data_IF_960359889329
#
_entry.id   IF_960359889329
#
_cell.length_a   1.000
_cell.length_b   1.000
_cell.length_c   1.000
_cell.angle_alpha   90.00
_cell.angle_beta   90.00
_cell.angle_gamma   90.00
#
_symmetry.space_group_name_H-M   'P 1'
#
loop_
_entity.id
_entity.type
_entity.pdbx_description
1 polymer ?
#
# COMPACT_ATOMS: atom_id res chain seq x y z
N UNK A 1 24.28 -4.01 23.94
CA UNK A 1 23.19 -4.90 22.96
C UNK A 1 22.02 -4.62 22.08
N UNK A 2 21.76 -4.91 21.12
CA UNK A 2 21.22 -5.32 19.38
C UNK A 2 19.91 -4.12 20.13
N UNK A 3 19.17 -5.00 20.89
CA UNK A 3 17.55 -4.49 21.04
C UNK A 3 17.69 -3.17 22.14
N UNK A 4 18.96 -2.58 22.65
CA UNK A 4 19.07 -0.84 23.27
C UNK A 4 19.04 -0.20 21.99
N UNK A 5 20.07 -0.95 21.36
CA UNK A 5 20.71 0.01 20.07
C UNK A 5 19.35 0.44 18.95
N UNK A 6 18.57 -0.60 18.70
CA UNK A 6 17.23 -0.11 18.18
C UNK A 6 16.27 0.70 18.81
N UNK A 7 16.40 0.00 20.22
CA UNK A 7 15.15 1.22 20.86
C UNK A 7 15.73 2.80 20.92
N UNK A 8 16.96 2.91 20.90
CA UNK A 8 17.13 4.28 21.08
C UNK A 8 17.16 4.86 19.13
N UNK A 9 17.44 3.72 18.14
CA UNK A 9 17.21 4.38 17.28
C UNK A 9 15.41 4.82 16.58
N UNK A 10 14.90 3.59 17.31
CA UNK A 10 14.05 4.37 17.56
C UNK A 10 13.14 5.00 18.09
N UNK A 11 13.74 6.22 19.11
CA UNK A 11 13.21 7.51 20.16
C UNK A 11 12.23 6.50 21.29
N UNK A 12 12.48 5.44 21.68
CA UNK A 12 11.91 4.54 22.45
C UNK A 12 12.60 4.73 24.19
N UNK A 13 12.34 5.13 24.88
CA UNK A 13 13.42 5.03 25.83
C UNK A 13 12.56 3.95 26.64
N UNK A 14 13.76 2.93 27.06
CA UNK A 14 14.11 1.85 28.22
C UNK A 14 13.15 1.65 29.37
N UNK A 15 13.41 2.94 30.17
CA UNK A 15 12.89 2.98 31.08
C UNK A 15 11.29 2.95 31.28
N UNK A 16 10.73 3.24 30.31
CA UNK A 16 9.16 2.75 30.55
C UNK A 16 8.48 1.82 29.97
N UNK A 17 7.42 1.36 30.76
CA UNK A 17 7.26 0.10 30.43
C UNK A 17 6.30 -0.18 29.58
N UNK A 18 5.43 -1.14 28.91
CA UNK A 18 5.06 -1.80 28.20
C UNK A 18 3.64 -0.97 28.36
N UNK A 19 3.24 -0.75 28.56
CA UNK A 19 1.86 -0.11 29.21
C UNK A 19 1.60 1.41 29.22
N UNK A 20 2.83 2.21 29.19
CA UNK A 20 2.97 3.37 29.25
C UNK A 20 3.50 3.84 27.97
N UNK A 21 3.07 2.93 26.79
CA UNK A 21 3.97 3.15 25.03
C UNK A 21 1.99 3.78 24.63
N UNK A 22 2.77 4.28 23.08
CA UNK A 22 1.94 4.73 22.47
C UNK A 22 1.50 3.59 21.53
N UNK A 23 0.45 3.51 20.97
CA UNK A 23 0.26 2.70 20.03
C UNK A 23 1.71 2.48 19.21
N UNK A 24 1.95 3.41 18.10
CA UNK A 24 3.09 3.94 17.61
C UNK A 24 4.32 3.01 18.35
N UNK A 25 4.44 3.56 19.47
CA UNK A 25 5.63 3.29 20.18
C UNK A 25 6.00 1.70 20.39
N UNK A 26 4.53 1.10 20.59
CA UNK A 26 4.50 -0.43 20.89
C UNK A 26 4.81 -1.68 19.72
N UNK A 27 4.34 -0.51 18.77
CA UNK A 27 4.84 -1.34 17.06
C UNK A 27 6.30 -1.42 17.12
N UNK A 28 6.90 0.32 17.27
CA UNK A 28 8.38 0.49 17.22
C UNK A 28 9.14 -0.75 18.22
N UNK A 29 8.60 -1.10 19.72
CA UNK A 29 9.27 -1.72 20.27
C UNK A 29 9.36 -3.27 19.67
N UNK A 30 8.08 -3.77 19.08
CA UNK A 30 7.81 -5.06 18.65
C UNK A 30 8.89 -5.46 17.62
N UNK A 31 9.20 -4.23 16.82
CA UNK A 31 9.81 -4.33 15.61
C UNK A 31 11.33 -4.34 16.72
N UNK A 32 12.00 -3.76 17.39
CA UNK A 32 13.10 -3.28 18.24
C UNK A 32 13.38 -4.79 18.90
N UNK A 33 12.77 -5.72 19.35
CA UNK A 33 12.45 -7.02 19.75
C UNK A 33 12.97 -7.91 18.39
N UNK A 34 12.32 -7.94 17.04
CA UNK A 34 12.23 -8.58 16.35
C UNK A 34 14.02 -8.74 15.67
N UNK A 35 13.94 -7.31 15.55
CA UNK A 35 15.37 -7.24 15.22
C UNK A 35 16.52 -7.09 15.91
N UNK A 36 16.56 -7.16 17.08
CA UNK A 36 17.87 -7.59 18.11
C UNK A 36 17.93 -9.27 18.24
N UNK A 37 17.05 -10.34 17.50
CA UNK A 37 17.01 -11.76 17.42
C UNK A 37 18.24 -12.11 15.62
N UNK A 38 18.29 -10.28 14.92
CA UNK A 38 18.59 -10.98 13.62
C UNK A 38 17.76 -11.13 12.05
N UNK A 39 16.64 -10.55 13.04
CA UNK A 39 15.88 -10.93 11.66
C UNK A 39 16.09 -10.14 10.63
N UNK A 40 16.29 -10.88 9.34
CA UNK A 40 16.09 -10.64 7.33
C UNK A 40 14.74 -10.80 7.32
N UNK A 41 13.79 -11.22 7.78
CA UNK A 41 12.61 -10.92 7.39
C UNK A 41 11.64 -10.59 8.00
N UNK A 42 10.91 -9.60 7.64
CA UNK A 42 10.04 -9.20 8.94
C UNK A 42 8.28 -9.38 8.57
N UNK A 43 7.42 -10.23 8.68
CA UNK A 43 5.90 -10.02 8.29
C UNK A 43 5.43 -9.61 9.52
N UNK A 44 3.77 -8.87 8.55
CA UNK A 44 3.73 -7.53 9.71
C UNK A 44 2.27 -7.55 8.94
N UNK A 45 1.61 -7.75 10.16
CA UNK A 45 -0.39 -7.65 9.79
C UNK A 45 -0.79 -5.93 10.03
N UNK A 46 -1.17 -5.62 9.24
CA UNK A 46 -1.68 -4.41 9.59
C UNK A 46 -1.02 -3.25 10.19
N UNK A 47 0.46 -3.02 10.29
CA UNK A 47 1.34 -2.52 11.14
C UNK A 47 0.83 -0.80 11.32
N UNK A 48 0.50 -0.31 10.54
CA UNK A 48 0.09 1.08 10.37
C UNK A 48 -1.31 1.46 10.92
N UNK A 49 -2.19 0.63 11.05
CA UNK A 49 -3.75 0.63 11.42
C UNK A 49 -3.60 1.13 12.88
N UNK A 50 -4.73 1.72 12.79
CA UNK A 50 -5.15 2.83 14.04
C UNK A 50 -4.18 3.68 14.68
N UNK A 51 -2.96 3.72 14.10
CA UNK A 51 -1.68 4.99 14.26
C UNK A 51 -2.44 6.39 13.84
N UNK A 52 -1.90 7.52 14.63
CA UNK A 52 -1.97 8.97 14.05
C UNK A 52 -0.89 9.20 12.70
N UNK A 53 -1.16 10.01 12.12
CA UNK A 53 -0.54 10.36 11.06
C UNK A 53 1.21 10.50 11.62
N UNK A 54 1.52 11.05 12.46
CA UNK A 54 3.04 11.24 12.57
C UNK A 54 3.91 9.98 12.73
N UNK A 55 2.86 9.46 14.01
CA UNK A 55 3.61 8.01 14.63
C UNK A 55 3.51 6.54 13.02
N UNK A 56 2.16 7.05 12.08
CA UNK A 56 2.74 6.24 10.96
C UNK A 56 3.13 6.77 9.77
N UNK A 57 3.75 8.06 9.48
CA UNK A 57 5.02 8.28 8.68
C UNK A 57 6.35 8.16 9.16
N UNK A 58 6.36 8.12 10.46
CA UNK A 58 7.77 7.51 11.03
C UNK A 58 7.84 6.31 11.17
N UNK A 59 6.52 5.38 11.00
CA UNK A 59 6.82 3.88 10.99
C UNK A 59 7.31 3.55 9.63
N UNK A 60 6.81 3.85 8.39
CA UNK A 60 7.35 3.96 6.80
C UNK A 60 8.47 4.45 7.02
N UNK A 61 8.79 5.73 7.49
CA UNK A 61 10.21 5.39 7.24
C UNK A 61 11.24 4.95 8.00
N UNK A 62 10.95 4.17 8.86
CA UNK A 62 11.88 3.36 9.64
C UNK A 62 11.97 1.72 8.43
N UNK A 63 10.32 1.55 7.95
CA UNK A 63 10.19 0.33 7.01
C UNK A 63 11.75 0.90 5.76
N UNK A 64 11.47 1.89 5.69
CA UNK A 64 12.71 2.56 4.16
C UNK A 64 13.90 2.04 4.52
N UNK A 65 14.04 3.07 5.84
CA UNK A 65 15.38 2.49 6.66
C UNK A 65 15.95 0.86 6.33
N UNK A 66 14.78 0.11 6.72
CA UNK A 66 15.49 -1.15 7.41
C UNK A 66 15.80 -2.01 5.93
N UNK A 67 14.78 -1.62 4.54
CA UNK A 67 14.83 -2.01 3.25
C UNK A 67 16.05 -1.97 3.11
N UNK A 68 17.30 -0.46 3.08
CA UNK A 68 18.46 -0.29 2.74
C UNK A 68 19.65 -0.94 3.33
N UNK A 69 18.93 -1.42 4.56
CA UNK A 69 19.98 -2.17 5.31
C UNK A 69 19.76 -4.10 5.16
N UNK A 70 18.99 -4.39 4.24
CA UNK A 70 18.92 -5.45 3.46
C UNK A 70 17.98 -6.49 4.72
N UNK A 71 17.39 -5.64 5.14
CA UNK A 71 16.22 -6.38 5.87
C UNK A 71 14.76 -6.61 4.83
N UNK A 72 14.10 -8.03 4.58
CA UNK A 72 13.28 -7.77 3.79
C UNK A 72 12.07 -7.73 5.12
N UNK A 73 10.73 -6.80 4.40
CA UNK A 73 9.73 -6.36 5.15
C UNK A 73 8.34 -7.15 4.39
N UNK A 74 7.66 -8.05 4.81
CA UNK A 74 6.73 -7.92 4.08
C UNK A 74 5.46 -7.64 4.70
N UNK A 75 4.32 -6.54 4.63
CA UNK A 75 3.32 -6.71 5.57
C UNK A 75 2.31 -6.06 4.86
N UNK A 76 0.45 -6.83 5.43
CA UNK A 76 -0.64 -6.34 5.23
C UNK A 76 -1.09 -5.13 5.51
N UNK A 77 -1.70 -4.26 4.72
CA UNK A 77 -2.33 -3.22 4.61
C UNK A 77 -3.33 -2.94 3.94
N UNK A 78 -5.03 -2.29 4.37
CA UNK A 78 -5.80 -1.74 3.46
C UNK A 78 -5.65 -0.40 2.77
N UNK A 79 -4.39 0.44 3.55
CA UNK A 79 -4.02 1.79 3.45
C UNK A 79 -3.06 2.06 2.17
N UNK A 80 -3.80 2.17 1.19
CA UNK A 80 -3.24 2.39 0.05
C UNK A 80 -2.05 3.49 -0.24
N UNK A 81 -2.19 4.39 0.07
CA UNK A 81 -1.05 5.68 0.41
C UNK A 81 0.39 4.96 1.15
N UNK A 82 0.15 4.02 2.19
CA UNK A 82 1.92 3.32 2.86
C UNK A 82 2.34 2.26 1.55
N UNK A 83 1.12 1.56 0.69
CA UNK A 83 2.31 0.99 -0.44
C UNK A 83 2.72 2.08 -1.60
N UNK A 84 2.17 2.62 -1.81
CA UNK A 84 2.77 4.18 -2.52
C UNK A 84 4.01 4.50 -2.29
N UNK A 85 3.72 4.83 -1.01
CA UNK A 85 4.98 5.45 -0.54
C UNK A 85 6.55 4.28 0.25
N UNK A 86 6.40 3.40 0.64
CA UNK A 86 7.09 2.69 1.18
C UNK A 86 7.37 0.82 0.69
N UNK A 87 6.52 0.87 -0.22
CA UNK A 87 6.16 -0.70 -0.94
C UNK A 87 7.48 -0.52 -2.18
N UNK A 88 8.21 -1.49 -2.58
CA UNK A 88 9.14 -1.84 -4.24
C UNK A 88 8.00 -2.71 -4.83
N UNK A 89 7.00 -3.77 -4.06
CA UNK A 89 6.53 -4.75 -4.86
C UNK A 89 5.54 -4.73 -4.17
N UNK A 90 3.70 -5.43 -4.52
CA UNK A 90 2.66 -5.52 -4.21
C UNK A 90 2.00 -6.80 -4.40
N UNK A 91 1.47 -7.16 -3.69
CA UNK A 91 0.58 -9.07 -3.50
C UNK A 91 -0.41 -8.18 -4.25
N UNK A 92 -1.73 -8.00 -4.60
CA UNK A 92 -3.06 -7.79 -4.84
C UNK A 92 -3.52 -9.43 -4.74
N UNK A 93 -4.29 -9.36 -3.61
CA UNK A 93 -5.62 -10.18 -3.48
C UNK A 93 -6.68 -9.97 -3.24
N UNK A 94 -7.36 -10.31 -4.38
CA UNK A 94 -9.01 -10.62 -4.36
C UNK A 94 -9.90 -11.79 -4.20
N UNK A 95 -11.00 -12.30 -3.23
CA UNK A 95 -11.39 -13.05 -3.33
C UNK A 95 -10.79 -14.29 -3.05
N UNK A 96 -9.26 -14.28 -2.11
CA UNK A 96 -8.40 -15.48 -1.82
C UNK A 96 -7.54 -16.05 -3.56
N UNK A 97 -7.83 -14.77 -4.29
CA UNK A 97 -6.76 -14.96 -5.88
C UNK A 97 -5.82 -14.12 -5.70
N UNK A 98 -4.70 -14.51 -5.78
CA UNK A 98 -3.85 -13.63 -6.57
C UNK A 98 -3.86 -12.92 -7.81
N UNK A 99 -4.18 -11.34 -7.59
CA UNK A 99 -4.78 -10.63 -9.00
C UNK A 99 -3.14 -10.22 -9.58
N UNK A 100 -2.32 -9.64 -8.61
CA UNK A 100 -1.44 -9.00 -8.83
C UNK A 100 -0.48 -9.39 -8.53
N UNK A 101 1.43 -9.55 -8.74
CA UNK A 101 2.39 -9.69 -8.11
C UNK A 101 3.41 -9.56 -8.69
N UNK A 102 3.60 -8.07 -8.76
CA UNK A 102 4.74 -7.12 -9.23
C UNK A 102 5.15 -5.92 -8.69
N UNK A 103 6.18 -5.20 -9.45
CA UNK A 103 6.40 -4.20 -8.79
C UNK A 103 5.48 -3.18 -8.53
N UNK A 104 5.56 -2.30 -7.83
CA UNK A 104 4.42 -0.87 -7.59
C UNK A 104 4.14 0.14 -8.77
N UNK A 105 5.66 0.39 -9.17
CA UNK A 105 5.45 0.94 -10.56
C UNK A 105 4.89 0.15 -12.03
N UNK A 106 5.03 -1.51 -11.90
CA UNK A 106 4.73 -1.83 -12.92
C UNK A 106 2.98 -2.32 -13.10
N UNK A 107 2.87 -2.31 -11.43
CA UNK A 107 0.81 -1.81 -11.13
C UNK A 107 0.16 -1.28 -11.40
N UNK A 108 0.44 0.35 -11.09
CA UNK A 108 0.29 1.63 -12.03
C UNK A 108 0.87 1.74 -12.95
N UNK A 109 1.38 1.38 -13.90
CA UNK A 109 2.11 1.40 -15.76
C UNK A 109 0.86 0.35 -16.20
N UNK A 110 0.62 -0.48 -15.68
CA UNK A 110 -0.47 -1.76 -16.06
C UNK A 110 -1.42 -0.83 -16.99
N UNK A 111 -2.27 0.18 -15.97
CA UNK A 111 -3.75 1.06 -16.18
C UNK A 111 -3.86 2.01 -16.56
N UNK A 112 -4.79 2.72 -16.79
CA UNK A 112 -5.30 4.24 -17.57
C UNK A 112 -6.32 4.41 -16.52
N UNK A 113 -6.83 5.28 -16.20
CA UNK A 113 -8.07 6.13 -15.73
C UNK A 113 -8.64 6.54 -16.99
N UNK A 114 -9.44 6.61 -17.45
CA UNK A 114 -10.30 7.52 -18.53
C UNK A 114 -11.52 8.11 -17.89
N UNK A 115 -12.52 9.18 -18.75
CA UNK A 115 -13.46 10.05 -18.64
C UNK A 115 -13.99 9.23 -19.49
N UNK A 116 -15.62 8.67 -18.90
CA UNK A 116 -16.14 8.06 -20.13
C UNK A 116 -17.74 8.53 -19.91
N UNK A 117 -18.38 8.82 -21.04
CA UNK A 117 -20.08 9.61 -20.86
C UNK A 117 -21.20 8.03 -20.88
N UNK A 118 -22.21 7.91 -20.65
CA UNK A 118 -23.38 6.88 -20.70
C UNK A 118 -23.38 5.91 -21.88
N UNK A 119 -22.84 6.76 -23.04
CA UNK A 119 -23.12 5.91 -24.38
C UNK A 119 -21.72 4.91 -24.20
N UNK A 120 -20.28 4.84 -23.48
CA UNK A 120 -19.75 4.38 -23.72
C UNK A 120 -19.56 3.14 -22.50
N UNK A 121 -20.65 3.06 -21.58
CA UNK A 121 -20.80 2.64 -20.75
C UNK A 121 -21.19 0.94 -21.56
N UNK A 122 -20.60 -0.22 -20.82
CA UNK A 122 -19.95 -1.62 -21.79
C UNK A 122 -19.22 -1.59 -23.11
N UNK A 123 -17.75 -1.03 -23.14
CA UNK A 123 -17.33 -1.13 -24.16
C UNK A 123 -16.44 -2.19 -23.26
N UNK A 124 -16.19 -3.28 -23.81
CA UNK A 124 -14.93 -4.36 -23.89
C UNK A 124 -13.59 -3.90 -23.61
N UNK A 125 -12.98 -2.54 -23.56
CA UNK A 125 -11.95 -2.33 -23.09
C UNK A 125 -11.96 -1.99 -21.56
N UNK A 126 -13.39 -1.55 -20.81
CA UNK A 126 -13.40 -0.92 -19.51
C UNK A 126 -13.19 -2.47 -18.57
N UNK A 127 -12.59 -2.48 -17.61
CA UNK A 127 -12.34 -3.07 -16.25
C UNK A 127 -13.20 -2.62 -15.40
N UNK A 128 -13.93 -1.73 -15.24
CA UNK A 128 -14.59 -1.24 -14.45
C UNK A 128 -14.98 0.38 -14.25
N UNK A 129 -15.80 0.71 -13.17
CA UNK A 129 -16.47 1.94 -13.55
C UNK A 129 -16.78 2.57 -11.95
N UNK A 130 -16.74 3.82 -12.26
CA UNK A 130 -16.84 4.97 -11.00
C UNK A 130 -17.74 6.12 -11.44
N UNK A 131 -18.99 5.77 -10.43
CA UNK A 131 -19.39 7.33 -10.51
C UNK A 131 -18.49 7.96 -10.54
N UNK A 132 -18.91 10.02 -11.14
CA UNK A 132 -18.37 10.76 -11.06
C UNK A 132 -18.97 12.19 -11.27
N UNK A 133 -18.61 13.37 -11.12
CA UNK A 133 -19.40 14.18 -10.88
C UNK A 133 -20.36 14.71 -11.97
N UNK A 134 -19.51 14.41 -13.45
CA UNK A 134 -19.58 14.85 -14.80
C UNK A 134 -19.93 13.42 -15.38
N UNK A 135 -20.02 12.37 -15.63
CA UNK A 135 -20.41 11.50 -16.15
C UNK A 135 -19.58 9.96 -15.40
N UNK A 136 -18.63 9.18 -15.68
CA UNK A 136 -18.08 8.14 -15.02
C UNK A 136 -16.38 8.04 -15.12
N UNK A 137 -15.75 7.86 -14.45
CA UNK A 137 -14.46 7.25 -14.38
C UNK A 137 -14.68 5.60 -14.87
N UNK A 138 -13.82 5.59 -15.77
CA UNK A 138 -13.21 4.07 -15.75
C UNK A 138 -11.68 3.55 -16.19
N UNK A 139 -11.58 2.14 -15.60
CA UNK A 139 -10.17 1.59 -15.84
C UNK A 139 -10.00 0.78 -17.00
N UNK A 140 -9.17 0.93 -17.69
CA UNK A 140 -8.67 0.54 -18.95
C UNK A 140 -7.09 0.04 -18.88
N UNK A 141 -6.80 -0.88 -19.48
CA UNK A 141 -6.08 -1.31 -19.48
C UNK A 141 -4.46 -0.39 -20.12
N UNK A 142 -3.85 -0.18 -20.30
CA UNK A 142 -2.71 0.92 -20.86
C UNK A 142 -2.52 0.55 -22.33
N UNK A 143 -2.46 -0.51 -22.51
CA UNK A 143 -2.39 -0.78 -24.37
C UNK A 143 -3.11 -0.39 -24.87
N UNK A 144 -4.90 -0.19 -24.06
CA UNK A 144 -6.46 -0.13 -24.66
C UNK A 144 -6.40 1.27 -24.32
N UNK A 145 -6.13 2.20 -23.95
CA UNK A 145 -6.59 3.48 -23.78
C UNK A 145 -6.41 4.32 -24.92
N UNK A 146 -5.60 3.94 -25.79
CA UNK A 146 -5.66 4.98 -27.61
C UNK A 146 -6.79 5.35 -27.88
N UNK A 147 -8.41 5.07 -27.88
CA UNK A 147 -9.09 4.96 -27.92
C UNK A 147 -10.41 5.65 -27.25
N UNK A 148 -9.32 6.37 -26.13
CA UNK A 148 -10.38 7.33 -25.19
C UNK A 148 -9.50 8.52 -25.50
N UNK A 149 -10.27 9.75 -25.19
CA UNK A 149 -10.10 11.12 -25.04
C UNK A 149 -9.56 11.24 -23.97
N UNK A 150 -9.54 11.75 -22.52
CA UNK A 150 -9.65 11.74 -21.49
C UNK A 150 -9.11 11.04 -20.36
N UNK A 151 -7.44 10.48 -21.24
CA UNK A 151 -6.63 9.71 -20.86
C UNK A 151 -5.63 9.94 -19.14
N UNK A 152 -5.94 9.84 -18.28
CA UNK A 152 -4.97 9.64 -17.20
C UNK A 152 -3.91 9.03 -16.80
N UNK A 153 -2.84 9.11 -15.62
CA UNK A 153 -2.26 8.20 -14.79
C UNK A 153 -3.25 7.22 -14.08
N UNK A 154 -3.10 6.09 -13.72
CA UNK A 154 -3.97 5.32 -12.45
C UNK A 154 -2.59 5.32 -11.46
N UNK A 155 -3.65 6.09 -10.03
CA UNK A 155 -2.69 5.11 -8.84
C UNK A 155 -3.19 3.65 -8.66
N UNK A 156 -2.38 3.53 -7.01
CA UNK A 156 -3.01 1.96 -6.79
C UNK A 156 -4.39 2.18 -5.93
N UNK A 157 -4.79 2.95 -5.28
CA UNK A 157 -6.28 3.14 -5.41
C UNK A 157 -6.76 3.54 -6.14
N UNK A 158 -6.73 4.00 -7.52
CA UNK A 158 -7.91 4.13 -8.66
C UNK A 158 -8.05 2.62 -9.05
N UNK A 159 -6.74 1.94 -9.13
CA UNK A 159 -6.67 0.70 -9.57
C UNK A 159 -7.84 -0.14 -8.86
N UNK A 160 -7.60 -0.22 -7.33
CA UNK A 160 -8.16 -1.28 -6.87
C UNK A 160 -9.69 -1.23 -6.33
N UNK A 161 -9.82 0.39 -6.83
CA UNK A 161 -11.39 0.71 -6.98
C UNK A 161 -12.36 -0.06 -8.00
N UNK A 162 -11.64 0.35 -8.91
CA UNK A 162 -12.24 0.28 -9.94
C UNK A 162 -11.94 -1.72 -10.50
N UNK A 163 -11.53 -2.15 -9.99
CA UNK A 163 -11.14 -3.63 -9.88
C UNK A 163 -12.66 -4.38 -9.01
N UNK A 164 -12.57 -3.74 -7.98
CA UNK A 164 -13.55 -4.30 -6.98
C UNK A 164 -14.88 -3.82 -7.53
N UNK A 165 -15.11 -3.03 -8.52
CA UNK A 165 -16.42 -3.06 -8.50
C UNK A 165 -16.69 -3.46 -10.24
N UNK A 166 -15.86 -3.99 -11.27
CA UNK A 166 -15.87 -5.12 -11.97
C UNK A 166 -17.29 -6.08 -12.02
N UNK A 167 -17.24 -6.83 -10.90
CA UNK A 167 -18.09 -7.52 -10.61
C UNK A 167 -19.54 -7.13 -10.14
N UNK A 168 -19.95 -5.71 -9.87
CA UNK A 168 -21.27 -5.18 -9.99
C UNK A 168 -22.04 -5.07 -10.96
N UNK A 169 -21.91 -5.44 -12.23
CA UNK A 169 -22.85 -5.22 -13.43
C UNK A 169 -23.22 -6.46 -13.59
#
# INVERSE_FOLDING_TARGET
DLFNGYMQKFGIDVNKKPIELSEGMKVKFSLAAALSHGAELLILDEPTSGLDPVSREELLEIFMALSKECTTILFSTHIITDIEKCADNIIYIQKGKIIANCSVKDFTAGYKIVKIGDQQLGNDSIIGTCAAKDGYTALVKTEQSGGFENVSDAGCEDIMIHLEKEETI
#
